data_IF_338730906631
#
_entry.id   IF_338730906631
#
_cell.length_a   1.000
_cell.length_b   1.000
_cell.length_c   1.000
_cell.angle_alpha   90.00
_cell.angle_beta   90.00
_cell.angle_gamma   90.00
#
_symmetry.space_group_name_H-M   'P 1'
#
loop_
_entity.id
_entity.type
_entity.pdbx_description
1 polymer ?
#
# COMPACT_ATOMS: atom_id res chain seq x y z
N UNK A 1 -8.61 -3.87 -17.33
CA UNK A 1 -9.60 -4.31 -16.67
C UNK A 1 -9.74 -2.36 -16.54
N UNK A 2 -11.34 -1.84 -16.82
CA UNK A 2 -11.85 -0.75 -16.53
C UNK A 2 -12.17 -0.74 -15.21
N UNK A 3 -11.51 -0.04 -13.87
CA UNK A 3 -11.97 0.05 -12.55
C UNK A 3 -12.58 1.12 -12.78
N UNK A 4 -13.70 1.33 -12.07
CA UNK A 4 -14.05 2.44 -12.14
C UNK A 4 -14.04 3.19 -10.54
N UNK A 5 -14.25 4.66 -10.84
CA UNK A 5 -13.80 4.79 -9.33
C UNK A 5 -15.14 4.79 -8.32
N UNK A 6 -14.73 4.37 -7.14
CA UNK A 6 -15.78 4.26 -6.08
C UNK A 6 -16.77 5.00 -5.98
N UNK A 7 -16.22 6.67 -5.98
CA UNK A 7 -17.30 7.50 -5.47
C UNK A 7 -18.06 8.52 -6.88
N UNK A 8 -19.02 8.80 -6.58
CA UNK A 8 -19.18 9.95 -7.23
C UNK A 8 -19.07 11.16 -7.07
N UNK A 9 -18.68 11.58 -6.06
CA UNK A 9 -17.35 12.77 -5.66
C UNK A 9 -16.48 12.42 -4.85
N UNK A 10 -15.45 12.80 -5.01
CA UNK A 10 -14.41 12.82 -3.67
C UNK A 10 -13.41 14.08 -3.75
N UNK A 11 -14.55 14.91 -2.48
CA UNK A 11 -14.39 16.32 -1.87
C UNK A 11 -12.82 16.41 -1.38
N UNK A 12 -12.29 17.48 -1.34
CA UNK A 12 -10.74 17.63 -1.34
C UNK A 12 -11.13 18.95 -0.13
N UNK A 13 -10.94 18.73 1.31
CA UNK A 13 -11.11 19.36 2.11
C UNK A 13 -9.64 19.86 2.69
N UNK A 14 -9.59 21.24 3.29
CA UNK A 14 -8.47 22.09 3.34
C UNK A 14 -8.77 22.53 4.72
N UNK A 15 -8.00 22.28 6.08
CA UNK A 15 -8.62 22.46 7.35
C UNK A 15 -7.40 23.45 8.07
N UNK A 16 -7.78 24.57 8.83
CA UNK A 16 -7.22 25.81 8.86
C UNK A 16 -6.38 25.95 10.32
N UNK A 17 -6.38 24.59 10.66
CA UNK A 17 -5.54 23.98 12.08
C UNK A 17 -4.54 23.01 11.64
N UNK A 18 -3.65 23.25 12.62
CA UNK A 18 -2.22 22.26 12.88
C UNK A 18 -2.46 21.13 13.08
N UNK A 19 -2.52 20.09 11.63
CA UNK A 19 -3.15 18.74 12.14
C UNK A 19 -1.65 18.04 11.77
N UNK A 20 -1.32 17.23 13.04
CA UNK A 20 0.09 16.85 12.70
C UNK A 20 0.55 15.94 11.84
N UNK A 21 0.16 15.54 10.96
CA UNK A 21 0.12 14.84 9.96
C UNK A 21 0.17 15.60 8.51
N UNK A 22 0.79 15.55 7.80
CA UNK A 22 0.01 16.01 6.62
C UNK A 22 -0.80 16.01 6.19
N UNK A 23 -1.65 14.94 5.90
CA UNK A 23 -3.00 14.73 5.48
C UNK A 23 -3.08 13.06 6.33
N UNK A 24 -4.79 12.81 5.53
CA UNK A 24 -5.25 12.28 6.51
C UNK A 24 -6.52 11.33 5.27
N UNK A 25 -6.40 10.89 4.70
CA UNK A 25 -7.52 9.59 3.88
C UNK A 25 -8.36 9.19 5.04
N UNK A 26 -9.54 9.40 4.18
CA UNK A 26 -10.81 9.43 4.88
C UNK A 26 -11.81 8.83 3.75
N UNK A 27 -12.47 7.51 3.61
CA UNK A 27 -13.29 7.07 2.97
C UNK A 27 -14.42 8.23 2.11
N UNK A 28 -13.68 8.39 0.76
CA UNK A 28 -14.28 9.38 -0.17
C UNK A 28 -14.61 11.04 0.64
N UNK A 29 -13.23 11.16 0.82
CA UNK A 29 -12.74 12.51 1.00
C UNK A 29 -11.11 12.75 1.49
N UNK A 30 -10.37 13.67 0.81
CA UNK A 30 -9.11 14.02 1.35
C UNK A 30 -9.24 15.55 2.01
N UNK A 31 -8.11 15.47 3.43
CA UNK A 31 -7.86 16.32 4.15
C UNK A 31 -6.66 16.70 3.94
N UNK A 32 -6.76 17.93 3.94
CA UNK A 32 -4.86 18.83 3.09
C UNK A 32 -4.50 19.77 4.64
N UNK A 33 -3.35 19.28 4.96
CA UNK A 33 -2.71 20.51 5.57
C UNK A 33 -2.54 21.66 5.18
N UNK A 34 -2.27 23.26 5.24
CA UNK A 34 -2.31 23.89 4.33
C UNK A 34 -0.75 24.28 4.12
N UNK A 35 -0.39 24.76 3.07
CA UNK A 35 0.63 24.21 2.64
C UNK A 35 1.28 23.58 1.97
N UNK A 36 0.28 22.30 1.70
CA UNK A 36 0.18 21.42 0.49
C UNK A 36 -0.86 21.53 -0.57
N UNK A 37 -1.33 22.55 -0.65
CA UNK A 37 -2.46 22.81 -1.91
C UNK A 37 -2.02 22.89 -3.20
N UNK A 38 -0.85 22.87 -3.29
CA UNK A 38 -0.06 22.86 -4.83
C UNK A 38 0.61 21.35 -5.14
N UNK A 39 0.70 20.56 -3.61
CA UNK A 39 1.15 19.47 -4.32
C UNK A 39 0.30 18.45 -4.63
N UNK A 40 0.81 17.74 -6.11
CA UNK A 40 -0.66 17.15 -6.61
C UNK A 40 -0.08 15.58 -6.43
N UNK A 41 1.06 15.20 -5.66
CA UNK A 41 1.65 13.93 -5.67
C UNK A 41 0.65 13.66 -4.53
N UNK A 42 0.52 14.41 -3.67
CA UNK A 42 0.13 13.98 -2.05
C UNK A 42 -1.53 13.80 -2.25
N UNK A 43 -1.92 14.68 -3.47
CA UNK A 43 -3.66 14.32 -3.97
C UNK A 43 -3.43 13.52 -4.62
N UNK A 44 -2.99 12.57 -5.62
CA UNK A 44 -3.01 11.63 -6.20
C UNK A 44 -2.11 10.12 -4.99
N UNK A 45 -1.83 10.33 -4.22
CA UNK A 45 -1.05 9.06 -3.36
C UNK A 45 -2.47 9.10 -2.66
N UNK A 46 -3.37 10.03 -1.82
CA UNK A 46 -4.57 10.34 -1.01
C UNK A 46 -6.04 9.62 -1.78
N UNK A 47 -5.76 9.78 -2.96
CA UNK A 47 -6.49 9.11 -4.35
C UNK A 47 -6.65 8.34 -4.68
N UNK A 48 -5.34 7.36 -4.38
CA UNK A 48 -4.94 6.07 -4.77
C UNK A 48 -5.30 5.11 -3.26
N UNK A 49 -5.26 5.54 -2.06
CA UNK A 49 -5.88 5.01 -1.40
C UNK A 49 -7.31 4.53 -1.49
N UNK A 50 -8.32 5.36 -2.26
CA UNK A 50 -9.86 4.89 -2.14
C UNK A 50 -9.99 3.98 -3.33
N UNK A 51 -9.05 3.62 -4.11
CA UNK A 51 -8.84 2.21 -4.98
C UNK A 51 -8.42 1.04 -4.06
N UNK A 52 -7.51 1.14 -3.14
CA UNK A 52 -7.16 0.08 -2.70
C UNK A 52 -7.48 -0.67 -0.83
N UNK A 53 -8.47 0.97 -0.82
CA UNK A 53 -8.63 0.71 0.87
C UNK A 53 -10.41 0.30 0.78
N UNK A 54 -10.86 -0.89 0.67
CA UNK A 54 -12.65 -0.67 1.63
C UNK A 54 -12.88 -0.06 2.56
N UNK A 55 -13.71 1.26 2.30
CA UNK A 55 -14.06 1.96 3.47
C UNK A 55 -14.31 1.02 4.93
N UNK A 56 -14.33 0.02 4.89
CA UNK A 56 -15.07 -0.57 5.94
C UNK A 56 -13.96 -0.91 7.10
N UNK A 57 -12.60 -1.01 6.25
CA UNK A 57 -11.18 -1.36 6.81
C UNK A 57 -11.10 -0.10 7.86
N UNK A 58 -11.22 0.78 7.77
CA UNK A 58 -11.14 2.32 8.16
C UNK A 58 -11.85 2.77 9.92
N UNK A 59 -13.18 2.15 9.07
CA UNK A 59 -14.53 2.77 10.49
C UNK A 59 -13.99 1.79 11.78
N UNK A 60 -13.68 0.28 11.59
CA UNK A 60 -13.11 -0.10 12.65
C UNK A 60 -11.57 0.29 13.11
N UNK A 61 -11.56 0.33 14.73
CA UNK A 61 -10.17 0.82 15.03
C UNK A 61 -8.99 -0.17 14.51
N UNK A 62 -7.58 -0.33 14.50
CA UNK A 62 -6.48 -0.75 14.26
C UNK A 62 -6.82 -2.72 13.95
N UNK A 63 -8.60 -3.13 14.39
CA UNK A 63 -8.68 -4.72 14.70
C UNK A 63 -9.81 -5.05 13.63
N UNK A 64 -10.44 -5.22 12.53
CA UNK A 64 -10.93 -5.68 12.60
C UNK A 64 -11.75 -7.38 13.07
N UNK A 65 -12.34 -7.45 14.14
CA UNK A 65 -12.80 -8.53 14.42
C UNK A 65 -11.77 -8.72 15.83
N UNK A 66 -10.55 -8.57 15.67
CA UNK A 66 -9.37 -8.89 16.39
C UNK A 66 -8.17 -8.97 15.59
N UNK A 67 -8.56 -8.95 14.43
CA UNK A 67 -7.40 -8.87 13.77
C UNK A 67 -6.43 -7.75 13.18
N UNK A 68 -5.45 -7.38 13.68
CA UNK A 68 -4.66 -6.49 13.51
C UNK A 68 -4.17 -6.17 12.36
N UNK A 69 -5.03 -4.51 11.57
CA UNK A 69 -4.35 -4.42 10.34
C UNK A 69 -2.57 -3.93 10.45
N UNK A 70 -2.12 -3.68 10.63
CA UNK A 70 -0.54 -3.72 11.09
C UNK A 70 0.50 -4.08 9.74
N UNK A 71 0.12 -5.78 9.86
CA UNK A 71 0.62 -6.30 8.69
C UNK A 71 0.30 -6.16 7.29
N UNK A 72 -0.72 -5.12 7.27
CA UNK A 72 -1.35 -4.80 5.48
C UNK A 72 -0.83 -3.35 5.49
N UNK A 73 -0.50 -2.43 6.22
CA UNK A 73 0.46 -0.96 5.97
C UNK A 73 1.33 -0.66 5.44
N UNK A 74 2.51 -1.47 4.81
CA UNK A 74 3.07 -1.67 3.88
C UNK A 74 2.68 -1.74 2.21
N UNK A 75 1.37 -2.80 2.05
CA UNK A 75 0.56 -2.94 0.79
C UNK A 75 0.05 -2.24 0.77
N UNK A 76 -1.05 -1.48 1.78
CA UNK A 76 -1.86 0.16 1.47
C UNK A 76 -0.84 1.00 1.18
N UNK A 77 0.59 1.24 1.70
CA UNK A 77 1.12 2.61 1.53
C UNK A 77 2.11 2.42 0.18
N UNK A 78 2.41 1.16 0.13
CA UNK A 78 3.33 1.00 -1.35
C UNK A 78 2.16 0.70 -2.39
N UNK A 79 1.08 0.01 -2.50
CA UNK A 79 0.31 -0.01 -3.23
C UNK A 79 -0.21 1.15 -3.98
N UNK A 80 -0.76 2.10 -3.19
CA UNK A 80 -1.03 3.97 -3.15
C UNK A 80 0.44 4.44 -3.81
N UNK A 81 1.10 4.79 -3.32
CA UNK A 81 2.63 4.97 -3.63
C UNK A 81 2.96 4.56 -5.03
N UNK A 82 2.75 3.35 -5.64
CA UNK A 82 3.51 2.58 -6.63
C UNK A 82 2.27 3.35 -7.57
N UNK A 83 0.95 3.39 -7.55
CA UNK A 83 -0.27 4.00 -8.10
C UNK A 83 -0.56 5.31 -8.30
N UNK A 84 -0.09 6.24 -7.63
CA UNK A 84 0.34 7.55 -7.63
C UNK A 84 1.88 7.42 -8.55
N UNK A 85 2.90 7.10 -8.43
CA UNK A 85 3.96 7.23 -9.40
C UNK A 85 3.49 6.84 -11.04
N UNK A 86 2.66 5.64 -11.01
CA UNK A 86 1.98 5.64 -12.80
C UNK A 86 1.08 6.08 -12.96
N UNK A 87 0.13 7.23 -12.12
CA UNK A 87 -0.68 7.98 -12.78
C UNK A 87 0.33 8.96 -13.01
N UNK A 88 1.38 9.96 -12.36
CA UNK A 88 2.33 10.68 -12.31
C UNK A 88 2.88 10.78 -13.99
N UNK A 89 3.60 9.37 -14.27
CA UNK A 89 4.49 9.28 -15.17
C UNK A 89 3.27 9.27 -16.16
N UNK A 90 1.93 8.71 -16.08
CA UNK A 90 0.93 8.89 -17.85
C UNK A 90 0.55 10.40 -17.58
N UNK A 91 0.75 11.27 -16.70
CA UNK A 91 0.17 12.94 -16.69
C UNK A 91 1.46 13.79 -16.75
N UNK A 92 2.29 12.93 -16.38
CA UNK A 92 4.21 14.10 -16.33
C UNK A 92 5.14 13.45 -17.90
N UNK A 93 5.13 13.69 -18.96
CA UNK A 93 6.16 13.23 -19.81
C UNK A 93 7.45 13.24 -19.67
N UNK A 94 7.91 12.98 -17.68
CA UNK A 94 9.17 13.05 -17.41
C UNK A 94 9.17 11.68 -16.67
N UNK A 95 9.89 10.64 -16.71
CA UNK A 95 10.00 9.72 -15.93
C UNK A 95 10.11 10.30 -14.43
N UNK A 96 8.84 9.50 -13.42
CA UNK A 96 8.89 9.90 -11.77
C UNK A 96 10.41 9.52 -11.37
N UNK A 97 10.85 10.24 -10.62
CA UNK A 97 12.74 10.29 -9.90
C UNK A 97 12.03 8.68 -9.38
N UNK A 98 13.41 8.33 -9.38
CA UNK A 98 13.14 6.97 -8.81
C UNK A 98 13.60 6.81 -7.26
N UNK A 99 12.39 6.92 -6.32
CA UNK A 99 12.43 7.02 -5.13
C UNK A 99 13.06 6.29 -4.50
N UNK A 100 13.77 6.71 -3.62
CA UNK A 100 14.36 5.99 -2.75
C UNK A 100 13.89 4.69 -1.84
N UNK A 101 13.63 3.65 -2.07
CA UNK A 101 13.43 2.04 -1.57
C UNK A 101 14.02 1.63 -0.88
N UNK A 102 15.26 2.38 0.16
CA UNK A 102 15.83 2.12 1.15
C UNK A 102 15.09 2.36 2.31
N UNK A 103 14.86 1.55 3.56
CA UNK A 103 14.49 1.55 4.48
C UNK A 103 15.46 1.30 5.31
N UNK A 104 15.64 2.47 6.43
CA UNK A 104 16.84 2.71 7.46
C UNK A 104 16.41 1.96 8.70
N UNK A 105 14.78 1.40 8.76
CA UNK A 105 14.58 0.52 9.93
C UNK A 105 14.42 -1.23 10.03
N UNK A 106 14.50 -1.64 8.53
CA UNK A 106 14.23 -2.97 8.40
C UNK A 106 15.18 -3.25 7.31
N UNK A 107 15.75 -4.30 7.51
CA UNK A 107 16.19 -4.55 5.45
C UNK A 107 15.25 -6.16 4.53
N UNK A 108 14.39 -6.10 5.62
CA UNK A 108 13.35 -6.77 4.82
C UNK A 108 11.73 -6.39 4.86
N UNK A 109 10.77 -6.48 4.71
CA UNK A 109 9.15 -6.66 4.87
C UNK A 109 8.72 -7.25 5.73
N UNK A 110 9.28 -8.83 5.87
CA UNK A 110 9.10 -9.26 6.97
C UNK A 110 9.72 -9.19 8.40
N UNK A 111 10.50 -8.48 8.15
CA UNK A 111 11.70 -7.75 9.43
C UNK A 111 10.80 -6.37 10.40
N UNK A 112 10.29 -5.95 9.33
CA UNK A 112 8.88 -4.48 9.12
C UNK A 112 7.55 -5.38 9.84
N UNK A 113 7.19 -6.08 9.52
CA UNK A 113 5.81 -6.62 10.13
C UNK A 113 5.96 -7.13 11.30
N UNK A 114 7.39 -7.88 11.92
CA UNK A 114 7.37 -8.17 12.80
C UNK A 114 7.84 -7.02 14.16
N UNK A 115 7.59 -5.84 13.43
CA UNK A 115 8.04 -4.52 14.29
C UNK A 115 6.53 -4.39 14.82
N UNK A 116 5.91 -4.87 15.90
CA UNK A 116 4.53 -4.35 16.09
C UNK A 116 4.61 -3.07 16.43
N UNK A 117 3.77 -2.39 15.50
CA UNK A 117 3.30 -0.40 16.04
C UNK A 117 3.31 -0.68 17.74
N UNK A 118 3.94 0.93 17.95
CA UNK A 118 4.34 0.67 19.32
C UNK A 118 4.11 2.17 19.49
N UNK A 119 2.50 2.45 20.08
CA UNK A 119 2.16 4.08 20.07
C UNK A 119 2.91 5.03 21.66
N UNK A 120 3.77 4.42 22.39
CA UNK A 120 4.68 4.20 23.60
C UNK A 120 6.39 4.46 22.57
N UNK A 121 6.57 3.90 21.81
CA UNK A 121 7.75 4.45 21.16
C UNK A 121 7.67 5.80 20.65
N UNK A 122 9.17 6.36 20.81
CA UNK A 122 9.24 8.12 19.96
C UNK A 122 9.00 7.99 18.90
N UNK A 123 8.43 9.43 18.96
CA UNK A 123 8.05 9.64 17.49
C UNK A 123 8.38 9.67 16.30
N UNK A 124 10.04 10.16 16.46
CA UNK A 124 10.73 9.70 15.47
C UNK A 124 11.00 8.08 14.60
N UNK A 125 11.09 7.16 16.13
CA UNK A 125 10.73 5.73 15.38
C UNK A 125 9.63 5.54 14.49
N UNK A 126 8.39 5.86 15.47
CA UNK A 126 7.05 5.56 14.59
C UNK A 126 6.93 6.46 13.24
N UNK A 127 8.22 7.42 12.75
CA UNK A 127 8.05 8.03 11.72
C UNK A 127 8.87 7.38 10.56
N UNK A 128 9.74 6.71 11.07
CA UNK A 128 10.91 6.23 10.41
C UNK A 128 10.07 4.62 9.92
N UNK A 129 9.54 4.25 10.67
CA UNK A 129 8.63 2.97 10.33
C UNK A 129 7.35 3.25 9.32
N UNK A 130 6.80 3.94 9.38
CA UNK A 130 5.88 4.91 8.71
C UNK A 130 6.53 4.70 7.07
N UNK A 131 7.47 5.73 7.16
CA UNK A 131 8.74 5.71 5.95
C UNK A 131 8.75 4.29 5.21
N UNK A 132 9.56 2.96 6.36
CA UNK A 132 9.39 2.12 5.92
C UNK A 132 8.18 1.57 4.92
N UNK A 133 7.25 1.71 5.43
CA UNK A 133 6.06 0.82 4.53
C UNK A 133 5.72 1.19 3.40
N UNK A 134 6.52 3.08 3.32
CA UNK A 134 6.15 3.48 2.02
C UNK A 134 7.29 2.75 0.89
N UNK A 135 8.23 2.76 1.69
CA UNK A 135 9.42 2.54 0.89
C UNK A 135 9.91 0.61 0.19
N UNK A 136 9.11 0.22 1.16
CA UNK A 136 9.35 -1.42 0.85
C UNK A 136 8.07 -1.79 0.27
N UNK A 137 6.94 -1.55 0.61
CA UNK A 137 5.92 -1.57 -0.23
C UNK A 137 6.45 -1.31 -1.65
N UNK A 138 6.35 0.13 -1.84
CA UNK A 138 6.48 -0.03 -3.42
C UNK A 138 7.48 -0.39 -3.93
N UNK A 139 9.18 -0.65 -3.22
CA UNK A 139 9.96 -1.25 -3.95
C UNK A 139 9.50 -2.74 -4.59
N UNK A 140 8.68 -3.47 -3.49
CA UNK A 140 8.35 -4.99 -3.87
C UNK A 140 7.06 -4.77 -4.98
N UNK A 141 6.30 -4.03 -5.09
CA UNK A 141 5.11 -3.89 -5.71
C UNK A 141 5.52 -3.08 -7.37
N UNK A 142 6.60 -2.82 -7.29
CA UNK A 142 7.32 -2.01 -8.59
C UNK A 142 8.40 -2.63 -9.04
N UNK A 143 9.52 -4.00 -8.51
CA UNK A 143 9.63 -5.37 -8.68
C UNK A 143 8.42 -6.19 -9.22
N UNK A 144 7.68 -6.24 -8.94
CA UNK A 144 6.71 -7.59 -9.47
C UNK A 144 5.88 -7.24 -10.87
N UNK A 145 6.00 -5.55 -10.83
CA UNK A 145 5.22 -4.43 -11.78
C UNK A 145 6.27 -5.00 -13.22
N UNK A 146 7.40 -4.22 -12.35
CA UNK A 146 8.92 -4.99 -13.77
C UNK A 146 8.99 -6.03 -14.34
N UNK A 147 9.12 -7.01 -13.26
CA UNK A 147 8.95 -8.60 -13.50
C UNK A 147 8.40 -9.53 -14.51
N UNK A 148 6.41 -9.18 -14.18
CA UNK A 148 5.67 -9.71 -14.72
C UNK A 148 5.30 -9.45 -15.97
N UNK A 149 5.26 -7.69 -15.56
CA UNK A 149 4.82 -7.04 -17.02
C UNK A 149 3.29 -6.30 -16.54
N UNK A 150 2.77 -5.55 -17.22
CA UNK A 150 1.58 -4.62 -16.67
C UNK A 150 0.04 -5.42 -16.83
N UNK A 151 0.14 -6.77 -17.76
CA UNK A 151 -1.21 -7.09 -17.64
C UNK A 151 -0.87 -7.93 -16.51
N UNK A 152 -0.45 -9.23 -16.54
CA UNK A 152 -0.02 -9.69 -15.50
C UNK A 152 0.00 -8.86 -13.35
N UNK A 153 1.12 -7.89 -13.89
CA UNK A 153 0.42 -7.34 -12.80
C UNK A 153 -0.79 -6.95 -12.21
N UNK A 154 -1.11 -6.38 -13.44
CA UNK A 154 -2.51 -5.48 -12.90
C UNK A 154 -4.23 -6.72 -12.46
N UNK A 155 -3.71 -7.97 -12.92
CA UNK A 155 -4.45 -9.50 -12.39
C UNK A 155 -4.37 -9.52 -11.05
N UNK A 156 -2.93 -9.85 -10.68
CA UNK A 156 -3.02 -10.28 -8.80
C UNK A 156 -3.06 -9.21 -8.54
N UNK A 157 -1.92 -7.73 -8.60
CA UNK A 157 -3.04 -6.31 -7.86
C UNK A 157 -4.51 -6.51 -7.99
N UNK A 158 -4.99 -7.34 -8.97
CA UNK A 158 -6.85 -6.82 -8.83
C UNK A 158 -7.00 -8.01 -7.94
N UNK A 159 -6.74 -9.08 -7.65
CA UNK A 159 -6.86 -10.60 -6.74
C UNK A 159 -6.83 -10.02 -5.43
N UNK A 160 -5.18 -9.41 -5.33
CA UNK A 160 -4.54 -8.62 -4.14
C UNK A 160 -5.97 -7.92 -3.51
N UNK A 161 -6.26 -6.78 -4.14
CA UNK A 161 -7.33 -5.76 -3.93
C UNK A 161 -8.92 -6.45 -3.16
N UNK A 162 -9.00 -7.71 -4.23
CA UNK A 162 -10.21 -8.09 -3.47
C UNK A 162 -10.28 -9.03 -2.70
N UNK A 163 -9.10 -9.62 -2.19
CA UNK A 163 -9.16 -10.52 -0.95
C UNK A 163 -8.79 -9.60 -0.05
N UNK A 164 -8.04 -8.67 -0.09
CA UNK A 164 -8.14 -7.52 1.35
C UNK A 164 -9.28 -7.02 1.60
N UNK A 165 -10.37 -6.90 0.72
CA UNK A 165 -11.89 -6.41 0.67
C UNK A 165 -13.05 -7.50 1.65
N UNK A 166 -12.31 -8.83 1.50
CA UNK A 166 -12.80 -9.20 1.74
C UNK A 166 -12.32 -10.51 3.05
N UNK A 167 -11.87 -9.92 4.24
CA UNK A 167 -10.74 -10.29 4.73
C UNK A 167 -11.57 -11.33 5.72
N UNK A 168 -12.85 -10.91 6.03
CA UNK A 168 -13.72 -11.90 6.44
C UNK A 168 -14.29 -12.73 6.39
N UNK A 169 -14.20 -13.36 5.04
CA UNK A 169 -14.49 -14.52 3.99
C UNK A 169 -13.21 -15.53 4.24
N UNK A 170 -11.99 -15.49 3.75
CA UNK A 170 -11.01 -16.20 3.53
C UNK A 170 -10.12 -16.86 4.49
N UNK A 171 -10.44 -17.63 5.42
CA UNK A 171 -10.24 -18.49 6.95
C UNK A 171 -8.74 -18.72 6.70
N UNK A 172 -7.87 -18.42 5.80
CA UNK A 172 -6.84 -19.23 5.68
C UNK A 172 -5.54 -18.72 5.93
N UNK A 173 -5.25 -17.32 6.22
CA UNK A 173 -4.39 -16.10 6.31
C UNK A 173 -4.35 -15.74 7.41
N UNK A 174 -3.50 -15.81 8.71
CA UNK A 174 -3.89 -15.49 10.14
C UNK A 174 -2.26 -15.15 10.76
N UNK A 175 -2.27 -13.99 11.91
CA UNK A 175 -1.19 -14.14 12.43
C UNK A 175 -0.27 -12.67 11.92
N UNK A 176 1.38 -13.00 11.90
CA UNK A 176 1.65 -11.71 11.49
C UNK A 176 2.76 -11.92 10.04
N UNK A 177 2.50 -12.85 9.44
CA UNK A 177 2.35 -13.44 7.80
C UNK A 177 1.10 -12.71 7.07
N UNK A 178 0.14 -12.46 7.77
CA UNK A 178 -1.57 -12.32 6.91
C UNK A 178 -1.11 -11.60 5.72
N UNK A 179 -0.63 -10.38 5.50
CA UNK A 179 -0.29 -9.54 4.52
C UNK A 179 0.27 -10.48 3.44
N UNK A 180 1.31 -10.86 3.62
CA UNK A 180 2.89 -11.40 2.79
C UNK A 180 1.16 -13.14 2.13
N UNK A 181 1.09 -13.68 2.92
CA UNK A 181 0.30 -14.49 2.90
C UNK A 181 -1.04 -14.35 2.00
N UNK A 182 -1.63 -12.79 1.85
CA UNK A 182 -2.42 -12.42 0.60
C UNK A 182 -1.74 -12.56 -0.42
N UNK A 183 -0.73 -11.37 -0.41
CA UNK A 183 -0.01 -11.37 -1.98
C UNK A 183 0.55 -12.36 -2.36
N UNK A 184 1.41 -13.38 -1.87
CA UNK A 184 1.19 -14.86 -2.29
C UNK A 184 0.35 -15.81 -3.16
N UNK A 185 -1.00 -15.72 -2.25
CA UNK A 185 -2.20 -15.85 -3.15
C UNK A 185 -2.25 -15.37 -4.57
N UNK A 186 -2.10 -13.84 -4.42
CA UNK A 186 -2.67 -13.07 -5.69
C UNK A 186 -1.82 -12.89 -6.64
N UNK A 187 -0.34 -12.96 -6.53
CA UNK A 187 0.87 -12.73 -7.35
C UNK A 187 1.39 -14.49 -7.55
N UNK A 188 1.24 -15.68 -6.27
CA UNK A 188 1.74 -16.98 -7.02
C UNK A 188 0.96 -17.85 -7.09
N UNK A 189 -0.06 -17.98 -6.20
CA UNK A 189 -1.16 -19.33 -6.51
C UNK A 189 -2.18 -19.08 -7.81
N UNK A 190 -2.52 -17.87 -7.70
CA UNK A 190 -3.56 -17.50 -8.92
C UNK A 190 -2.35 -16.77 -10.42
N UNK A 191 -1.32 -16.88 -10.45
CA UNK A 191 -0.30 -16.83 -11.37
C UNK A 191 -0.74 -17.13 -12.39
N UNK A 192 -0.73 -16.60 -13.75
CA UNK A 192 -0.77 -16.91 -15.05
C UNK A 192 0.13 -18.18 -15.27
N UNK A 193 0.34 -19.52 -16.16
CA UNK A 193 1.30 -20.15 -16.05
C UNK A 193 2.63 -19.87 -16.55
N UNK A 194 3.70 -19.87 -16.24
CA UNK A 194 5.19 -19.41 -16.18
C UNK A 194 5.31 -18.32 -14.91
N UNK A 195 4.11 -17.46 -14.30
CA UNK A 195 4.94 -16.06 -14.38
C UNK A 195 4.97 -16.74 -12.44
N UNK A 196 4.16 -17.53 -11.80
CA UNK A 196 4.07 -18.17 -10.69
C UNK A 196 5.79 -18.37 -9.73
N UNK A 197 6.56 -18.52 -10.40
CA UNK A 197 8.17 -18.65 -10.29
C UNK A 197 8.59 -17.18 -10.24
N UNK A 198 8.62 -16.55 -11.17
CA UNK A 198 9.36 -14.96 -11.42
C UNK A 198 8.78 -14.25 -10.31
N UNK A 199 7.07 -14.16 -9.84
CA UNK A 199 6.79 -13.40 -8.74
C UNK A 199 7.43 -13.71 -7.55
N UNK A 200 7.12 -15.20 -7.05
CA UNK A 200 7.93 -15.90 -6.27
C UNK A 200 8.83 -15.33 -5.69
N UNK A 201 10.03 -15.16 -6.43
CA UNK A 201 11.36 -14.99 -6.59
C UNK A 201 11.68 -13.11 -6.32
N UNK A 202 10.68 -12.66 -6.78
CA UNK A 202 10.37 -10.93 -6.16
C UNK A 202 10.07 -10.97 -4.46
N UNK A 203 9.10 -11.78 -4.30
CA UNK A 203 8.53 -11.63 -2.78
C UNK A 203 9.34 -12.40 -1.85
N UNK A 204 10.01 -13.52 -2.45
CA UNK A 204 11.07 -13.91 -1.46
C UNK A 204 12.03 -13.00 -1.09
N UNK A 205 12.96 -12.14 -2.59
CA UNK A 205 13.61 -10.94 -2.15
C UNK A 205 13.27 -9.70 -1.03
N UNK A 206 12.06 -9.02 -1.83
CA UNK A 206 11.64 -8.22 -0.63
C UNK A 206 10.88 -8.77 0.74
N UNK A 207 10.53 -9.64 0.89
CA UNK A 207 9.63 -9.58 1.90
C UNK A 207 10.88 -10.75 3.10
N UNK A 208 12.05 -11.86 2.32
CA UNK A 208 12.45 -12.30 3.42
C UNK A 208 14.02 -12.00 3.03
N UNK A 209 14.49 -10.84 2.37
CA UNK A 209 15.44 -10.45 2.11
C UNK A 209 16.90 -11.54 1.47
N UNK A 210 15.83 -12.75 0.50
CA UNK A 210 16.91 -13.79 0.19
C UNK A 210 16.82 -13.26 -1.57
#
# INVERSE_FOLDING_TARGET
>A
MKVAFPFKRFPVFIVHTTYAHGFFDSVGFVVLTPGYEEDSYLIEHETAHAYWHPPELWRETPQIDGVSLTPFIWIFEGAATLMDRLASDSLHTAPAQPGDTGCSFAESIGELDQRVFNPDESFLKNLYRSRCNYTMGLGMFAALYHRLGDDEFRRGFGSLSLKIRNLEHEDQCTGVGTGICYVRKAFVDEASPGFAEAAGEVIDLWYYGR
#
